data_IF_337368857070
#
_entry.id   IF_337368857070
#
_cell.length_a   1.000
_cell.length_b   1.000
_cell.length_c   1.000
_cell.angle_alpha   90.00
_cell.angle_beta   90.00
_cell.angle_gamma   90.00
#
_symmetry.space_group_name_H-M   'P 1'
#
loop_
_entity.id
_entity.type
_entity.pdbx_description
1 polymer ?
#
# COMPACT_ATOMS: atom_id res chain seq x y z
N UNK A 1 16.31 -30.72 27.57
CA UNK A 1 17.00 -29.55 27.39
C UNK A 1 18.38 -30.39 26.98
N UNK A 2 18.48 -30.10 25.49
CA UNK A 2 20.31 -29.97 24.87
C UNK A 2 20.77 -29.15 25.21
N UNK A 3 21.90 -29.36 26.03
CA UNK A 3 22.84 -27.97 25.80
C UNK A 3 23.97 -28.04 24.28
N UNK A 4 23.34 -26.59 24.01
CA UNK A 4 23.94 -26.01 22.61
C UNK A 4 25.71 -26.19 22.64
N UNK A 5 25.75 -27.31 22.46
CA UNK A 5 27.46 -27.25 22.60
C UNK A 5 27.95 -26.40 22.07
N UNK A 6 28.85 -25.18 22.51
CA UNK A 6 29.37 -23.89 22.25
C UNK A 6 29.85 -24.55 20.58
N UNK A 7 29.81 -23.50 19.63
CA UNK A 7 30.19 -23.76 18.30
C UNK A 7 31.81 -23.66 18.45
N UNK A 8 32.99 -24.46 18.13
CA UNK A 8 34.22 -24.05 18.91
C UNK A 8 34.81 -22.73 18.17
N UNK A 9 34.36 -21.86 17.00
CA UNK A 9 34.78 -20.80 16.80
C UNK A 9 34.59 -19.79 17.96
N UNK A 10 33.24 -19.80 18.61
CA UNK A 10 32.96 -18.67 19.63
C UNK A 10 34.02 -19.13 21.63
N UNK A 11 34.63 -20.23 21.36
CA UNK A 11 35.27 -21.10 22.71
C UNK A 11 36.66 -20.07 22.45
N UNK A 12 37.44 -19.75 21.54
CA UNK A 12 38.38 -19.06 21.73
C UNK A 12 38.20 -17.53 21.13
N UNK A 13 39.26 -17.09 21.40
CA UNK A 13 39.86 -15.14 21.07
C UNK A 13 40.01 -15.21 19.44
N UNK A 14 39.16 -14.44 18.90
CA UNK A 14 39.41 -14.08 17.35
C UNK A 14 41.12 -14.07 17.32
N UNK A 15 41.79 -14.79 16.18
CA UNK A 15 43.13 -14.40 16.00
C UNK A 15 43.14 -13.30 14.99
N UNK A 16 42.05 -12.55 14.61
CA UNK A 16 42.63 -11.67 13.67
C UNK A 16 41.81 -10.07 13.72
N UNK A 17 40.86 -10.26 14.97
CA UNK A 17 40.09 -9.16 15.32
C UNK A 17 40.15 -8.88 16.89
N UNK A 18 40.67 -10.32 17.69
CA UNK A 18 41.04 -10.11 19.18
C UNK A 18 39.43 -10.07 20.11
N UNK A 19 38.69 -10.17 19.49
CA UNK A 19 37.14 -10.28 19.93
C UNK A 19 37.27 -11.32 20.71
N UNK A 20 36.91 -11.51 22.28
CA UNK A 20 36.82 -12.29 23.16
C UNK A 20 35.64 -13.49 22.88
N UNK A 21 36.14 -14.65 23.50
CA UNK A 21 35.32 -15.95 23.65
C UNK A 21 33.52 -15.44 23.75
N UNK A 22 33.09 -15.95 22.66
CA UNK A 22 31.75 -15.71 23.10
C UNK A 22 30.80 -13.96 21.94
N UNK A 23 31.91 -13.20 22.29
CA UNK A 23 31.62 -12.04 21.40
C UNK A 23 31.22 -12.08 20.12
N UNK A 24 30.33 -11.44 19.38
CA UNK A 24 30.49 -11.45 17.82
C UNK A 24 31.99 -10.55 17.34
N UNK A 25 32.44 -10.78 16.04
CA UNK A 25 33.40 -10.19 15.71
C UNK A 25 33.07 -8.74 15.38
N UNK A 26 33.72 -7.29 15.19
CA UNK A 26 33.34 -5.92 15.01
C UNK A 26 33.84 -5.54 13.42
N UNK A 27 35.19 -6.04 12.67
CA UNK A 27 35.62 -5.86 11.85
C UNK A 27 34.43 -6.29 10.35
N UNK A 28 34.52 -4.60 9.75
CA UNK A 28 33.63 -4.76 8.49
C UNK A 28 34.74 -4.14 7.45
N UNK A 29 35.49 -3.84 7.39
CA UNK A 29 36.58 -3.67 6.01
C UNK A 29 37.55 -4.23 5.95
N UNK A 30 37.77 -5.28 4.89
CA UNK A 30 38.27 -6.16 4.85
C UNK A 30 38.13 -7.28 4.05
N UNK A 31 38.11 -7.25 2.18
CA UNK A 31 37.60 -7.91 1.09
C UNK A 31 38.49 -9.57 1.76
N UNK A 32 39.57 -9.40 2.35
CA UNK A 32 40.24 -11.00 2.22
C UNK A 32 40.00 -11.84 3.33
N UNK A 33 39.56 -10.84 4.82
CA UNK A 33 39.68 -11.98 5.62
C UNK A 33 37.88 -11.75 6.39
N UNK A 34 36.90 -11.33 5.50
CA UNK A 34 35.80 -11.00 5.74
C UNK A 34 34.99 -12.32 6.26
N UNK A 35 35.22 -13.49 5.50
CA UNK A 35 34.08 -14.77 5.47
C UNK A 35 34.38 -15.31 7.20
N UNK A 36 35.41 -15.71 7.75
CA UNK A 36 35.64 -15.90 9.31
C UNK A 36 34.98 -15.10 9.96
N UNK A 37 34.81 -13.96 10.10
CA UNK A 37 34.05 -12.84 10.75
C UNK A 37 32.93 -13.20 10.52
N UNK A 38 32.33 -13.05 9.39
CA UNK A 38 30.75 -13.56 9.37
C UNK A 38 30.41 -14.66 9.31
N UNK A 39 31.26 -15.95 9.65
CA UNK A 39 31.06 -17.20 10.06
C UNK A 39 30.84 -17.03 11.69
N UNK A 40 31.83 -16.50 12.40
CA UNK A 40 31.88 -16.01 13.65
C UNK A 40 30.52 -14.92 13.93
N UNK A 41 30.03 -14.37 13.13
CA UNK A 41 29.12 -13.47 13.66
C UNK A 41 27.72 -14.85 13.58
N UNK A 42 27.35 -15.37 12.31
CA UNK A 42 26.28 -16.47 12.01
C UNK A 42 26.43 -17.07 13.31
N UNK A 43 27.34 -17.53 13.94
CA UNK A 43 27.13 -18.21 15.14
C UNK A 43 26.87 -17.43 16.41
N UNK A 44 27.59 -16.64 16.39
CA UNK A 44 27.56 -15.83 17.78
C UNK A 44 25.58 -15.22 17.88
N UNK A 45 25.55 -14.65 16.24
CA UNK A 45 24.33 -13.75 16.62
C UNK A 45 23.37 -14.43 15.12
N UNK A 46 23.02 -16.24 15.41
CA UNK A 46 22.41 -16.87 14.68
C UNK A 46 20.76 -15.98 13.96
N UNK A 47 21.38 -15.91 12.00
CA UNK A 47 20.19 -14.96 12.07
C UNK A 47 18.51 -15.86 11.95
N UNK A 48 17.48 -14.91 12.31
CA UNK A 48 16.15 -15.64 12.61
C UNK A 48 16.17 -16.51 11.40
N UNK A 49 15.32 -17.99 11.58
CA UNK A 49 15.46 -19.00 10.85
C UNK A 49 14.17 -18.27 10.20
N UNK A 50 14.74 -18.01 7.91
CA UNK A 50 14.51 -17.66 7.21
C UNK A 50 13.09 -18.09 6.92
N UNK A 51 12.04 -17.35 7.27
CA UNK A 51 10.59 -17.44 6.80
C UNK A 51 10.26 -18.33 6.14
N UNK A 52 9.31 -19.57 6.40
CA UNK A 52 9.12 -20.25 5.32
C UNK A 52 7.92 -19.56 4.39
N UNK A 53 8.56 -19.58 2.98
CA UNK A 53 8.00 -18.59 2.18
C UNK A 53 6.60 -19.67 1.37
N UNK A 54 5.37 -18.67 1.68
CA UNK A 54 4.11 -19.31 1.54
C UNK A 54 3.53 -19.01 -0.33
N UNK A 55 2.66 -19.69 -0.54
CA UNK A 55 1.75 -19.80 -1.67
C UNK A 55 0.66 -20.00 -1.60
N UNK A 56 -0.65 -19.34 -2.29
CA UNK A 56 -1.96 -19.81 -3.11
C UNK A 56 -2.08 -20.45 -4.08
N UNK A 57 -2.72 -21.85 -3.85
CA UNK A 57 -3.43 -21.96 -5.49
C UNK A 57 -4.40 -20.97 -6.09
N UNK A 58 -4.06 -20.46 -7.23
CA UNK A 58 -5.23 -19.41 -7.32
C UNK A 58 -6.34 -20.58 -8.06
N UNK A 59 -6.19 -21.99 -8.22
CA UNK A 59 -7.60 -22.95 -8.82
C UNK A 59 -8.34 -23.28 -7.39
N UNK A 60 -7.88 -23.71 -6.68
CA UNK A 60 -8.11 -24.71 -5.27
C UNK A 60 -7.98 -23.64 -3.84
N UNK A 61 -6.84 -22.44 -3.85
CA UNK A 61 -6.96 -21.71 -2.19
C UNK A 61 -6.15 -22.22 -1.54
N UNK A 62 -5.43 -23.36 -1.72
CA UNK A 62 -4.91 -24.03 -0.66
C UNK A 62 -3.84 -23.70 -0.62
N UNK A 63 -2.93 -23.11 0.66
CA UNK A 63 -1.63 -22.37 1.25
C UNK A 63 -1.14 -23.90 0.73
N UNK A 64 0.73 -23.41 0.62
CA UNK A 64 2.10 -24.54 0.92
C UNK A 64 2.77 -23.51 0.67
N UNK A 65 4.13 -24.40 1.29
CA UNK A 65 5.37 -23.84 1.36
C UNK A 65 5.95 -23.93 -0.30
N UNK A 66 7.30 -22.94 -0.41
CA UNK A 66 8.37 -23.33 -2.06
C UNK A 66 9.38 -22.74 -1.34
N UNK A 67 10.61 -23.06 -1.87
CA UNK A 67 11.79 -22.89 -1.40
C UNK A 67 12.49 -21.40 -2.83
N UNK A 68 12.38 -21.79 -3.81
CA UNK A 68 12.66 -20.43 -4.78
C UNK A 68 11.88 -19.97 -5.84
N UNK A 69 11.75 -18.46 -5.65
CA UNK A 69 11.11 -17.50 -6.16
C UNK A 69 11.38 -18.14 -7.48
N UNK A 70 12.58 -17.87 -7.87
CA UNK A 70 13.52 -17.66 -8.98
C UNK A 70 12.67 -18.59 -10.08
N UNK A 71 12.77 -20.32 -9.88
CA UNK A 71 11.94 -20.76 -10.73
C UNK A 71 10.41 -20.83 -11.38
N UNK A 72 9.72 -19.74 -9.93
CA UNK A 72 8.50 -19.69 -10.09
C UNK A 72 8.09 -17.89 -11.06
N UNK A 73 8.94 -17.28 -10.83
CA UNK A 73 9.09 -15.56 -11.74
C UNK A 73 9.19 -15.19 -13.17
N UNK A 74 9.69 -16.64 -13.72
CA UNK A 74 10.00 -16.86 -15.01
C UNK A 74 11.11 -15.25 -15.69
N UNK A 75 11.52 -14.64 -14.80
CA UNK A 75 12.33 -13.28 -15.34
C UNK A 75 11.29 -12.11 -15.76
N UNK A 76 11.75 -11.53 -14.62
CA UNK A 76 11.46 -9.77 -14.67
C UNK A 76 10.93 -9.25 -16.53
N UNK A 77 10.33 -9.26 -16.70
CA UNK A 77 10.15 -7.91 -17.84
C UNK A 77 9.14 -7.13 -18.20
N UNK A 78 9.91 -5.69 -17.86
CA UNK A 78 9.08 -4.65 -17.76
C UNK A 78 7.49 -4.39 -18.38
N UNK A 79 7.18 -4.85 -19.81
CA UNK A 79 6.32 -4.93 -20.61
C UNK A 79 4.96 -5.54 -19.94
N UNK A 80 5.34 -7.30 -19.13
CA UNK A 80 4.55 -7.58 -18.12
C UNK A 80 4.77 -7.33 -16.82
N UNK A 81 4.96 -6.27 -16.28
CA UNK A 81 4.99 -5.30 -14.91
C UNK A 81 3.55 -6.23 -14.27
N UNK A 82 2.14 -5.60 -15.39
CA UNK A 82 1.20 -5.44 -14.59
C UNK A 82 0.26 -6.68 -14.92
N UNK A 83 0.69 -7.78 -16.15
CA UNK A 83 0.20 -9.09 -16.20
C UNK A 83 1.00 -10.19 -15.17
N UNK A 84 1.87 -9.66 -14.54
CA UNK A 84 2.47 -10.54 -13.57
C UNK A 84 2.64 -10.05 -12.48
N UNK A 85 1.16 -10.11 -11.65
CA UNK A 85 1.17 -10.07 -10.10
C UNK A 85 2.29 -11.10 -9.49
N UNK A 86 2.36 -10.90 -8.10
CA UNK A 86 3.33 -12.21 -7.47
C UNK A 86 2.56 -13.31 -7.82
N UNK A 87 3.00 -13.96 -8.74
CA UNK A 87 2.39 -14.96 -9.38
C UNK A 87 3.51 -16.37 -10.00
N UNK A 88 3.74 -17.44 -9.66
CA UNK A 88 4.47 -18.61 -10.16
C UNK A 88 4.20 -19.41 -10.37
N UNK A 89 4.54 -20.41 -11.47
CA UNK A 89 3.81 -21.92 -11.84
C UNK A 89 4.36 -23.00 -10.91
N UNK A 90 3.83 -23.36 -9.82
CA UNK A 90 4.37 -24.60 -8.93
C UNK A 90 3.59 -25.82 -9.19
N UNK A 91 3.82 -27.14 -8.88
CA UNK A 91 2.80 -28.17 -8.94
C UNK A 91 1.75 -28.28 -7.48
N UNK A 92 0.71 -28.22 -7.75
CA UNK A 92 -0.04 -27.95 -6.59
C UNK A 92 -0.77 -29.55 -5.76
N UNK A 93 -0.80 -29.87 -4.76
CA UNK A 93 -0.60 -31.27 -4.19
C UNK A 93 -1.85 -31.37 -4.13
N UNK A 94 -2.72 -30.56 -4.37
CA UNK A 94 -4.34 -31.07 -4.13
C UNK A 94 -4.67 -30.86 -5.78
N UNK A 95 -4.94 -30.26 -6.44
CA UNK A 95 -4.80 -30.56 -8.15
C UNK A 95 -3.89 -31.04 -8.54
N UNK A 96 -2.98 -31.86 -8.10
CA UNK A 96 -1.83 -32.92 -8.59
C UNK A 96 -1.14 -32.08 -9.97
N UNK A 97 -1.41 -31.11 -10.32
CA UNK A 97 -1.03 -30.72 -11.70
C UNK A 97 -0.12 -29.26 -11.66
N UNK A 98 0.41 -28.60 -12.38
CA UNK A 98 1.09 -27.32 -12.47
C UNK A 98 0.52 -26.16 -13.22
N UNK A 99 0.00 -25.41 -11.53
CA UNK A 99 -0.97 -24.25 -11.78
C UNK A 99 -0.20 -22.87 -11.59
N UNK A 100 -1.12 -22.15 -11.63
CA UNK A 100 -0.62 -20.69 -11.18
C UNK A 100 -1.05 -20.66 -9.20
N UNK A 101 -0.06 -19.93 -8.99
CA UNK A 101 0.01 -19.53 -7.27
C UNK A 101 0.67 -18.12 -7.23
N UNK A 102 -0.22 -17.51 -6.06
CA UNK A 102 -0.18 -16.15 -5.50
C UNK A 102 0.76 -16.64 -4.79
N UNK A 103 2.24 -15.72 -4.71
CA UNK A 103 3.17 -16.18 -3.93
C UNK A 103 3.02 -15.15 -2.62
N UNK A 104 3.25 -15.40 -1.66
CA UNK A 104 2.72 -14.88 -0.34
C UNK A 104 4.49 -14.20 -0.17
N UNK A 105 4.19 -12.62 0.45
CA UNK A 105 5.52 -11.95 1.35
C UNK A 105 5.26 -12.22 2.06
N UNK A 106 6.57 -12.09 3.45
CA UNK A 106 6.42 -12.43 4.65
C UNK A 106 5.42 -11.42 5.20
N UNK A 107 4.66 -11.78 6.17
CA UNK A 107 3.72 -10.45 6.58
C UNK A 107 4.69 -9.67 7.60
N UNK A 108 5.69 -9.77 7.96
CA UNK A 108 6.51 -8.57 8.55
C UNK A 108 7.54 -8.37 7.64
N UNK A 109 7.67 -8.51 6.54
CA UNK A 109 7.96 -7.66 5.54
C UNK A 109 7.73 -6.42 5.40
N UNK A 110 8.64 -5.19 4.89
CA UNK A 110 8.58 -3.68 4.41
C UNK A 110 8.00 -3.90 2.82
N UNK A 111 7.91 -4.78 2.55
CA UNK A 111 7.81 -5.06 0.85
C UNK A 111 6.59 -5.67 0.70
N UNK A 112 5.73 -6.38 1.98
CA UNK A 112 4.65 -6.99 1.58
C UNK A 112 3.60 -6.58 0.69
N UNK A 113 3.32 -5.11 0.69
CA UNK A 113 2.08 -5.16 0.18
C UNK A 113 2.35 -3.95 -1.37
N UNK A 114 3.83 -3.88 -1.61
CA UNK A 114 4.49 -3.20 -2.22
C UNK A 114 3.53 -3.24 -4.16
N UNK A 115 3.24 -4.56 -4.62
CA UNK A 115 2.76 -4.63 -5.73
C UNK A 115 1.37 -3.78 -5.54
N UNK A 116 0.55 -4.05 -4.28
CA UNK A 116 -0.40 -3.48 -4.32
C UNK A 116 -0.73 -1.73 -3.79
N UNK A 117 0.37 -1.22 -3.26
CA UNK A 117 1.11 0.13 -3.09
C UNK A 117 1.28 0.71 -4.46
N UNK A 118 2.42 -0.11 -5.61
CA UNK A 118 2.28 0.11 -7.02
C UNK A 118 1.44 0.59 -7.92
N UNK A 119 0.07 -0.69 -7.97
CA UNK A 119 -1.39 -0.52 -8.08
C UNK A 119 -2.13 0.89 -7.65
N UNK A 120 -2.13 1.14 -6.48
CA UNK A 120 -2.50 2.46 -5.96
C UNK A 120 -1.83 3.57 -6.51
N UNK A 121 -0.77 3.95 -6.38
CA UNK A 121 -0.05 5.01 -6.99
C UNK A 121 -0.73 4.85 -9.02
N UNK A 122 -0.60 3.81 -9.79
CA UNK A 122 -1.27 3.63 -10.86
C UNK A 122 -2.66 4.38 -11.11
N UNK A 123 -3.77 4.01 -10.13
CA UNK A 123 -4.74 4.51 -9.91
C UNK A 123 -5.27 5.62 -9.23
N UNK A 124 -3.68 6.63 -8.89
CA UNK A 124 -4.19 8.02 -8.54
C UNK A 124 -4.26 8.03 -6.74
N UNK A 125 -3.33 7.28 -6.06
CA UNK A 125 -2.78 7.70 -5.18
C UNK A 125 -2.09 8.59 -4.47
N UNK A 126 -2.14 9.32 -3.86
CA UNK A 126 -0.85 9.95 -3.41
C UNK A 126 0.52 9.64 -2.85
N UNK A 127 2.08 9.26 -3.54
CA UNK A 127 2.78 9.07 -2.67
C UNK A 127 2.80 9.11 -1.44
N UNK A 128 3.49 8.41 0.00
CA UNK A 128 3.97 8.35 0.69
C UNK A 128 5.37 8.51 1.84
N UNK A 129 6.04 8.20 0.79
CA UNK A 129 7.60 8.58 0.72
C UNK A 129 8.32 8.75 -0.16
N UNK A 130 9.34 9.30 0.20
CA UNK A 130 10.36 9.89 -0.68
C UNK A 130 11.04 9.07 -2.06
N UNK A 131 10.67 7.55 -2.36
CA UNK A 131 11.00 7.18 -3.23
C UNK A 131 9.75 6.69 -3.89
N UNK A 132 8.74 6.63 -3.25
CA UNK A 132 7.59 6.89 -4.58
C UNK A 132 7.57 8.04 -4.84
N UNK A 133 7.94 9.35 -4.11
CA UNK A 133 7.75 10.64 -4.88
C UNK A 133 8.90 10.75 -6.26
N UNK A 134 9.98 9.90 -6.21
CA UNK A 134 11.24 9.89 -7.04
C UNK A 134 10.27 8.91 -8.26
N UNK A 135 9.40 8.12 -8.10
CA UNK A 135 8.51 7.37 -9.32
C UNK A 135 7.65 8.19 -10.12
N UNK A 136 8.22 7.94 -11.51
CA UNK A 136 7.65 8.09 -12.81
C UNK A 136 6.17 7.48 -12.64
N UNK A 137 5.49 8.36 -12.09
CA UNK A 137 4.00 8.48 -11.82
C UNK A 137 3.04 8.60 -13.06
N UNK A 138 3.19 9.11 -14.18
CA UNK A 138 2.84 9.37 -15.32
C UNK A 138 3.12 8.02 -16.20
N UNK A 139 4.47 7.61 -16.09
CA UNK A 139 4.93 6.30 -17.12
C UNK A 139 4.04 4.81 -16.32
N UNK A 140 4.31 5.18 -14.59
CA UNK A 140 3.54 4.40 -14.22
C UNK A 140 1.94 3.74 -14.53
N UNK A 141 1.31 5.12 -14.48
CA UNK A 141 0.18 5.62 -14.92
C UNK A 141 -0.31 5.07 -16.20
N UNK A 142 0.30 5.23 -17.09
CA UNK A 142 0.07 4.97 -18.53
C UNK A 142 0.34 3.24 -19.24
N UNK A 143 1.34 2.86 -18.58
CA UNK A 143 2.18 1.25 -18.32
C UNK A 143 0.54 0.38 -17.61
N UNK A 144 -0.07 0.98 -16.48
CA UNK A 144 -0.72 0.19 -15.79
C UNK A 144 -2.32 0.30 -16.75
N UNK A 145 -2.59 0.89 -17.31
CA UNK A 145 -3.93 1.33 -18.19
C UNK A 145 -4.02 0.76 -19.59
N UNK A 146 -2.72 1.07 -20.20
CA UNK A 146 -2.37 -0.04 -21.46
C UNK A 146 -2.12 -1.72 -21.53
N UNK A 147 -2.12 -2.49 -20.42
CA UNK A 147 -2.12 -3.35 -19.65
C UNK A 147 -3.51 -3.84 -19.19
N UNK A 148 -4.27 -3.06 -19.03
CA UNK A 148 -6.12 -3.76 -18.99
C UNK A 148 -6.95 -2.98 -19.65
N UNK A 149 -8.07 -3.78 -19.90
CA UNK A 149 -8.95 -3.17 -20.74
C UNK A 149 -10.05 -2.17 -19.67
N UNK A 150 -10.31 -0.95 -19.93
CA UNK A 150 -10.70 0.25 -19.46
C UNK A 150 -12.23 0.34 -19.54
N UNK A 151 -13.26 0.68 -18.70
CA UNK A 151 -14.31 0.71 -18.88
C UNK A 151 -14.51 2.06 -19.73
N UNK A 152 -14.91 2.95 -21.04
CA UNK A 152 -15.09 3.79 -21.55
C UNK A 152 -16.37 4.35 -21.10
N UNK A 153 -16.91 4.22 -20.52
CA UNK A 153 -18.05 5.07 -20.26
C UNK A 153 -18.27 5.34 -18.51
N UNK A 154 -17.13 4.86 -18.26
CA UNK A 154 -17.12 5.41 -16.40
C UNK A 154 -16.91 6.72 -16.31
N UNK A 155 -17.90 7.75 -15.44
CA UNK A 155 -17.46 9.04 -15.49
C UNK A 155 -16.38 8.93 -14.18
N UNK A 156 -15.60 9.78 -14.29
CA UNK A 156 -14.39 10.27 -13.66
C UNK A 156 -14.59 11.27 -13.43
N UNK A 157 -13.97 11.43 -11.98
CA UNK A 157 -13.96 12.95 -11.60
C UNK A 157 -12.53 13.50 -11.49
N UNK A 158 -12.26 14.78 -11.53
CA UNK A 158 -10.99 15.65 -12.13
C UNK A 158 -11.04 16.54 -10.55
N UNK A 159 -10.44 17.82 -10.42
CA UNK A 159 -9.83 18.82 -10.00
C UNK A 159 -10.04 19.56 -10.58
N UNK A 160 -11.33 20.80 -10.37
CA UNK A 160 -11.55 22.04 -11.06
C UNK A 160 -10.15 22.92 -11.22
N UNK A 161 -9.40 23.31 -10.47
CA UNK A 161 -8.10 23.70 -10.78
C UNK A 161 -7.42 23.32 -12.15
N UNK A 162 -7.70 21.58 -12.25
CA UNK A 162 -7.18 20.97 -13.41
C UNK A 162 -7.70 21.26 -14.48
N UNK A 163 -8.76 21.47 -14.38
CA UNK A 163 -9.41 21.63 -15.69
C UNK A 163 -9.38 23.26 -15.92
N UNK A 164 -9.83 24.00 -15.32
CA UNK A 164 -9.29 25.30 -15.37
C UNK A 164 -8.26 25.60 -16.21
N UNK A 165 -6.55 25.04 -15.97
CA UNK A 165 -5.40 25.22 -16.17
C UNK A 165 -5.73 24.00 -17.45
N UNK A 166 -5.85 23.25 -17.78
CA UNK A 166 -5.95 22.33 -19.12
C UNK A 166 -6.98 23.02 -20.35
N UNK A 167 -7.98 24.19 -19.70
CA UNK A 167 -8.58 25.41 -20.66
C UNK A 167 -7.49 26.45 -21.05
N UNK A 168 -7.06 26.94 -20.25
CA UNK A 168 -6.10 28.14 -20.66
C UNK A 168 -5.03 28.05 -20.99
N UNK A 169 -4.33 26.80 -20.91
CA UNK A 169 -3.42 26.14 -21.77
C UNK A 169 -3.79 25.71 -23.14
N UNK A 170 -5.26 25.83 -23.40
CA UNK A 170 -5.76 25.41 -24.74
C UNK A 170 -5.79 23.86 -24.90
N UNK A 171 -5.98 23.12 -24.14
CA UNK A 171 -5.13 21.05 -23.60
C UNK A 171 -7.04 20.46 -23.83
N UNK A 172 -7.47 19.98 -24.38
CA UNK A 172 -8.32 19.09 -24.61
C UNK A 172 -8.63 18.24 -23.33
N UNK A 173 -7.58 18.14 -23.07
CA UNK A 173 -7.78 16.48 -22.04
C UNK A 173 -7.54 17.26 -20.75
N UNK A 174 -7.68 17.00 -19.58
CA UNK A 174 -7.64 16.95 -18.23
C UNK A 174 -7.41 15.35 -17.33
N UNK A 175 -6.52 15.46 -16.40
CA UNK A 175 -6.11 14.57 -15.63
C UNK A 175 -7.32 14.15 -14.75
N UNK A 176 -7.44 12.79 -14.63
CA UNK A 176 -8.48 12.48 -13.54
C UNK A 176 -8.23 12.11 -12.47
N UNK A 177 -8.74 12.18 -11.29
CA UNK A 177 -8.13 11.44 -9.90
C UNK A 177 -8.06 9.84 -9.36
N UNK A 178 -8.37 9.11 -10.85
CA UNK A 178 -7.96 7.56 -11.24
C UNK A 178 -6.31 7.80 -11.66
N UNK A 179 -5.87 8.96 -11.92
CA UNK A 179 -4.97 8.99 -12.68
C UNK A 179 -5.03 9.29 -14.24
N UNK A 180 -6.46 8.88 -14.99
CA UNK A 180 -6.49 8.53 -16.39
C UNK A 180 -6.53 10.28 -16.96
N UNK A 181 -6.85 9.63 -18.09
CA UNK A 181 -7.39 11.57 -18.83
C UNK A 181 -8.93 11.45 -19.07
N UNK A 182 -9.57 12.68 -19.38
CA UNK A 182 -10.92 13.14 -19.41
C UNK A 182 -10.77 13.95 -21.29
N UNK A 183 -11.37 13.57 -21.76
CA UNK A 183 -11.45 14.54 -22.71
C UNK A 183 -12.58 15.38 -23.00
N UNK A 184 -12.15 16.88 -22.79
CA UNK A 184 -13.19 17.92 -22.52
C UNK A 184 -13.68 18.78 -23.39
N UNK A 185 -15.28 18.22 -23.32
CA UNK A 185 -16.58 18.55 -24.94
C UNK A 185 -16.84 19.85 -24.28
N UNK A 186 -16.19 21.04 -25.41
CA UNK A 186 -17.07 21.90 -25.03
C UNK A 186 -17.06 22.55 -24.29
N UNK A 187 -17.80 23.58 -24.02
CA UNK A 187 -18.46 24.59 -22.28
C UNK A 187 -18.53 23.88 -21.09
N UNK A 188 -17.74 23.94 -20.22
CA UNK A 188 -18.97 22.51 -19.35
C UNK A 188 -19.38 22.98 -18.84
N UNK A 189 -20.99 22.94 -18.35
CA UNK A 189 -21.66 23.65 -17.06
C UNK A 189 -21.06 22.57 -16.32
N UNK A 190 -19.97 23.29 -15.50
CA UNK A 190 -19.45 22.89 -14.57
C UNK A 190 -20.56 22.37 -13.36
N UNK A 191 -20.50 21.00 -13.32
CA UNK A 191 -20.93 19.98 -12.20
C UNK A 191 -19.84 20.87 -11.30
N UNK A 192 -20.43 22.23 -10.38
CA UNK A 192 -19.99 22.86 -9.08
C UNK A 192 -20.99 21.84 -8.17
N UNK A 193 -19.89 20.52 -7.46
CA UNK A 193 -20.63 20.13 -6.84
C UNK A 193 -20.02 20.76 -5.76
N UNK A 194 -20.75 22.03 -5.12
CA UNK A 194 -21.13 22.45 -3.70
C UNK A 194 -20.59 21.77 -2.60
N UNK A 195 -19.10 21.30 -1.99
CA UNK A 195 -18.78 20.72 -0.96
C UNK A 195 -19.98 20.74 0.05
N UNK A 196 -20.71 19.17 0.42
CA UNK A 196 -22.18 19.59 1.35
C UNK A 196 -21.78 18.92 2.22
N UNK A 197 -21.81 19.65 3.40
CA UNK A 197 -21.43 19.26 4.83
C UNK A 197 -21.43 18.15 5.25
N UNK A 198 -21.85 17.13 4.78
CA UNK A 198 -22.73 15.44 5.23
C UNK A 198 -21.18 14.33 4.75
N UNK A 199 -19.99 15.31 5.43
CA UNK A 199 -18.78 13.95 5.00
C UNK A 199 -18.15 12.99 5.57
N UNK A 200 -18.91 12.44 6.32
CA UNK A 200 -18.32 10.95 6.56
C UNK A 200 -19.14 9.59 6.00
N UNK A 201 -20.61 9.88 5.01
CA UNK A 201 -20.79 8.77 4.35
C UNK A 201 -20.42 8.66 2.92
N UNK A 202 -20.15 7.58 2.18
CA UNK A 202 -19.21 7.60 0.47
C UNK A 202 -20.62 7.51 -0.08
N UNK A 203 -20.02 8.98 -1.00
CA UNK A 203 -21.38 9.08 -1.93
C UNK A 203 -21.39 7.27 -2.58
N UNK A 204 -23.07 7.04 -2.97
CA UNK A 204 -23.56 5.45 -3.35
C UNK A 204 -23.27 5.75 -4.39
N UNK A 205 -22.57 4.54 -5.06
CA UNK A 205 -22.22 4.51 -6.42
C UNK A 205 -23.31 3.93 -7.56
N UNK A 206 -23.23 5.17 -8.72
CA UNK A 206 -24.18 4.79 -9.76
C UNK A 206 -23.95 3.57 -10.53
N UNK A 207 -25.07 2.41 -10.58
CA UNK A 207 -25.00 1.25 -11.31
C UNK A 207 -25.97 1.12 -12.43
N UNK A 208 -25.89 1.36 -13.72
CA UNK A 208 -26.58 1.10 -14.68
C UNK A 208 -25.96 0.06 -15.85
N UNK A 209 -26.60 -1.23 -15.72
CA UNK A 209 -25.50 -2.40 -16.92
C UNK A 209 -26.01 -1.89 -18.08
N UNK A 210 -25.35 -2.05 -19.07
CA UNK A 210 -25.87 -1.53 -20.18
C UNK A 210 -24.93 -2.87 -21.27
N UNK A 211 -25.19 -3.85 -22.19
CA UNK A 211 -24.81 -4.96 -23.01
C UNK A 211 -24.82 -4.22 -24.37
N UNK A 212 -24.01 -4.09 -25.14
CA UNK A 212 -23.76 -4.09 -26.32
C UNK A 212 -24.17 -5.25 -27.02
N UNK A 213 -24.81 -4.81 -28.34
CA UNK A 213 -25.78 -5.71 -28.83
C UNK A 213 -24.78 -6.52 -29.76
N UNK A 214 -24.17 -5.56 -30.72
CA UNK A 214 -22.93 -5.61 -31.40
C UNK A 214 -21.57 -6.83 -30.72
N UNK A 215 -21.45 -6.26 -30.08
CA UNK A 215 -19.92 -7.56 -29.62
C UNK A 215 -20.27 -8.18 -28.53
N UNK A 216 -20.94 -8.49 -27.80
CA UNK A 216 -21.94 -8.81 -26.92
C UNK A 216 -20.94 -8.72 -25.76
N UNK A 217 -20.17 -7.35 -25.49
CA UNK A 217 -19.71 -6.84 -24.05
C UNK A 217 -20.83 -6.24 -23.49
N UNK A 218 -20.69 -6.56 -22.03
CA UNK A 218 -21.15 -5.60 -20.99
C UNK A 218 -20.56 -4.49 -20.63
N UNK A 219 -20.98 -3.05 -20.47
CA UNK A 219 -20.42 -2.13 -19.73
C UNK A 219 -20.94 -1.49 -18.13
N UNK A 220 -20.52 -1.30 -17.30
CA UNK A 220 -21.45 -0.52 -16.61
C UNK A 220 -21.20 0.91 -16.70
N UNK A 221 -22.24 1.80 -16.78
CA UNK A 221 -22.85 3.37 -16.80
C UNK A 221 -22.47 3.43 -15.00
N UNK A 222 -21.50 4.01 -14.68
CA UNK A 222 -21.34 4.48 -13.55
C UNK A 222 -20.34 5.42 -12.70
N UNK A 223 -20.40 5.75 -11.62
CA UNK A 223 -19.19 6.24 -10.87
C UNK A 223 -17.51 5.84 -10.73
N UNK A 224 -16.62 6.39 -11.42
CA UNK A 224 -15.11 5.59 -11.71
C UNK A 224 -15.05 5.23 -10.08
N UNK A 225 -14.96 3.92 -9.61
CA UNK A 225 -14.67 3.83 -8.14
C UNK A 225 -13.51 4.26 -7.97
N UNK A 226 -12.22 4.20 -8.17
CA UNK A 226 -11.28 4.38 -8.38
C UNK A 226 -11.09 6.40 -7.96
N UNK A 227 -11.66 7.25 -9.13
CA UNK A 227 -12.18 8.26 -8.73
C UNK A 227 -12.76 8.58 -7.09
N UNK A 228 -13.36 7.79 -6.93
CA UNK A 228 -14.81 7.71 -5.85
C UNK A 228 -13.11 7.28 -4.28
N UNK A 229 -12.64 6.78 -4.62
CA UNK A 229 -11.70 6.04 -3.78
C UNK A 229 -10.41 6.96 -3.24
N UNK A 230 -10.32 7.45 -4.33
CA UNK A 230 -9.13 9.20 -4.30
C UNK A 230 -9.88 10.31 -3.57
N UNK A 231 -11.33 10.39 -4.46
CA UNK A 231 -11.67 11.67 -3.80
C UNK A 231 -12.03 11.53 -2.22
N UNK A 232 -12.75 10.44 -1.70
CA UNK A 232 -13.21 9.66 -0.40
C UNK A 232 -11.98 9.94 0.53
N UNK A 233 -10.63 9.62 0.20
CA UNK A 233 -9.22 9.76 0.75
C UNK A 233 -8.91 11.02 1.10
N UNK A 234 -9.06 11.81 0.03
CA UNK A 234 -8.59 13.39 -0.01
C UNK A 234 -9.75 14.14 1.14
N UNK A 235 -10.84 13.88 0.92
CA UNK A 235 -12.15 14.25 1.80
C UNK A 235 -11.76 14.01 3.44
N UNK A 236 -11.60 12.54 3.77
CA UNK A 236 -11.26 12.25 5.17
C UNK A 236 -9.68 12.89 5.47
N UNK A 237 -8.65 13.32 4.66
CA UNK A 237 -7.56 13.65 5.19
C UNK A 237 -7.88 15.37 5.28
N UNK A 238 -8.26 15.64 4.28
CA UNK A 238 -8.82 17.48 4.80
C UNK A 238 -9.34 17.69 6.00
N UNK A 239 -10.26 16.69 6.30
CA UNK A 239 -11.42 16.82 7.41
C UNK A 239 -10.35 16.37 9.06
N UNK A 240 -9.44 15.59 8.39
CA UNK A 240 -8.62 15.28 9.85
C UNK A 240 -7.57 16.70 9.80
N UNK A 241 -7.06 16.90 8.79
CA UNK A 241 -6.16 18.34 8.84
C UNK A 241 -7.06 19.45 9.84
N UNK A 242 -8.13 19.64 9.51
CA UNK A 242 -9.25 20.22 9.68
C UNK A 242 -9.53 20.23 11.49
N UNK A 243 -9.36 19.18 11.40
CA UNK A 243 -9.91 18.61 13.11
C UNK A 243 -8.23 18.83 13.93
N UNK A 244 -7.03 18.17 13.28
CA UNK A 244 -5.65 18.57 13.60
C UNK A 244 -5.70 20.27 13.87
N UNK A 245 -6.07 21.58 13.08
CA UNK A 245 -6.15 22.73 13.00
C UNK A 245 -7.25 22.80 14.62
N UNK A 246 -8.55 22.67 14.18
CA UNK A 246 -8.88 22.80 15.75
C UNK A 246 -8.53 22.58 17.11
N UNK A 247 -7.78 21.17 17.31
CA UNK A 247 -7.30 21.14 18.09
C UNK A 247 -6.40 21.68 18.79
N UNK A 248 -5.45 22.21 17.71
CA UNK A 248 -4.25 22.77 18.41
C UNK A 248 -4.55 24.28 18.58
N UNK A 249 -5.74 25.17 17.67
CA UNK A 249 -6.06 26.08 18.22
C UNK A 249 -6.82 26.42 19.45
N UNK A 250 -7.51 25.28 19.84
CA UNK A 250 -7.93 25.01 21.45
C UNK A 250 -6.84 24.53 22.59
N UNK A 251 -5.90 24.02 22.09
CA UNK A 251 -4.50 23.91 23.17
C UNK A 251 -3.72 25.39 23.10
N UNK A 252 -3.42 26.08 22.29
CA UNK A 252 -2.76 26.89 22.58
C UNK A 252 -3.76 28.45 23.31
N UNK A 253 -5.26 27.86 23.35
CA UNK A 253 -6.24 29.21 23.41
C UNK A 253 -7.01 28.85 24.28
N UNK A 254 -6.73 27.74 25.34
CA UNK A 254 -7.23 27.41 26.65
C UNK A 254 -8.03 28.58 27.38
N UNK A 255 -7.20 29.35 27.63
CA UNK A 255 -7.38 30.14 28.32
C UNK A 255 -8.64 30.75 28.18
N UNK A 256 -9.05 31.25 27.03
CA UNK A 256 -10.01 32.16 25.74
C UNK A 256 -11.35 31.53 26.26
N UNK A 257 -11.79 30.43 26.90
CA UNK A 257 -12.76 29.67 26.72
C UNK A 257 -13.34 29.98 28.01
N UNK A 258 -15.05 30.24 28.09
CA UNK A 258 -15.37 30.44 29.68
C UNK A 258 -15.83 29.16 30.07
N UNK A 259 -16.20 29.05 31.22
CA UNK A 259 -16.74 27.92 32.12
C UNK A 259 -17.59 26.54 31.01
N UNK A 260 -18.49 27.50 30.46
CA UNK A 260 -19.56 26.67 29.53
C UNK A 260 -18.75 25.71 28.29
N UNK A 261 -18.19 27.12 27.65
CA UNK A 261 -17.36 26.45 26.55
C UNK A 261 -16.21 25.30 27.15
N UNK A 262 -15.69 25.38 28.06
CA UNK A 262 -14.85 24.50 28.48
C UNK A 262 -15.69 22.99 28.84
N UNK A 263 -16.79 23.61 29.68
CA UNK A 263 -17.58 21.95 30.15
C UNK A 263 -18.13 21.02 28.65
N UNK A 264 -18.62 21.59 27.66
CA UNK A 264 -18.97 21.49 26.48
C UNK A 264 -17.71 20.95 26.05
N UNK A 265 -16.77 21.28 25.45
CA UNK A 265 -16.00 20.65 24.99
C UNK A 265 -15.17 19.84 25.90
N UNK A 266 -14.93 19.60 27.25
CA UNK A 266 -14.51 18.54 27.82
C UNK A 266 -15.23 17.36 27.70
N UNK A 267 -16.58 17.50 28.03
CA UNK A 267 -17.60 16.43 27.97
C UNK A 267 -17.48 15.78 26.14
N UNK A 268 -17.44 16.24 25.47
CA UNK A 268 -17.41 16.42 24.03
C UNK A 268 -15.98 15.45 23.36
N UNK A 269 -15.00 15.63 23.79
CA UNK A 269 -13.22 15.02 24.08
C UNK A 269 -13.44 13.75 24.66
N UNK A 270 -14.35 13.52 25.99
CA UNK A 270 -14.25 12.73 26.66
C UNK A 270 -15.24 12.08 26.23
N UNK A 271 -16.11 12.05 25.76
CA UNK A 271 -16.45 10.65 25.16
C UNK A 271 -16.11 9.95 23.67
N UNK A 272 -15.61 11.13 22.80
CA UNK A 272 -15.04 10.82 21.72
C UNK A 272 -13.70 9.71 22.09
N UNK A 273 -12.98 10.00 23.52
CA UNK A 273 -11.19 9.13 23.56
C UNK A 273 -12.02 8.12 24.15
N UNK A 274 -13.32 8.18 24.87
CA UNK A 274 -13.46 6.72 25.33
C UNK A 274 -14.26 5.77 24.17
N UNK A 275 -14.64 6.20 23.25
CA UNK A 275 -14.92 5.28 22.07
C UNK A 275 -13.79 4.65 20.89
N UNK A 276 -12.93 5.83 21.08
CA UNK A 276 -11.65 5.33 20.08
C UNK A 276 -10.44 4.77 21.02
N UNK A 277 -10.22 4.66 22.30
CA UNK A 277 -9.63 3.87 22.78
C UNK A 277 -9.96 2.67 23.40
N UNK A 278 -11.47 2.41 23.31
CA UNK A 278 -12.04 0.79 23.31
C UNK A 278 -11.71 0.46 21.89
N UNK A 279 -11.83 1.14 21.02
CA UNK A 279 -11.34 0.55 19.32
C UNK A 279 -10.29 0.04 19.65
N UNK A 280 -8.90 0.88 20.05
CA UNK A 280 -7.50 0.91 19.86
C UNK A 280 -7.54 -0.51 20.85
N UNK A 281 -7.79 -0.63 22.12
CA UNK A 281 -7.53 -1.87 23.12
C UNK A 281 -8.46 -3.29 22.50
N UNK A 282 -9.26 -3.15 21.80
CA UNK A 282 -9.76 -4.27 20.88
C UNK A 282 -9.08 -4.52 20.00
N UNK A 283 -8.45 -3.67 18.95
CA UNK A 283 -7.43 -3.45 17.77
C UNK A 283 -6.02 -4.39 18.65
N UNK A 284 -5.41 -3.76 19.76
CA UNK A 284 -4.31 -4.81 20.23
C UNK A 284 -4.70 -5.89 20.53
N UNK A 285 -5.44 -6.49 21.34
CA UNK A 285 -5.87 -7.76 21.86
C UNK A 285 -6.09 -8.99 20.83
N UNK A 286 -6.32 -8.31 19.12
CA UNK A 286 -6.04 -9.11 18.01
C UNK A 286 -5.21 -8.99 17.30
N UNK A 287 -4.31 -7.97 17.55
CA UNK A 287 -2.70 -8.48 17.15
C UNK A 287 -1.67 -9.33 17.86
N UNK A 288 -2.63 -9.29 19.49
CA UNK A 288 -1.47 -10.13 20.12
C UNK A 288 -1.91 -11.73 20.60
N UNK A 289 -3.01 -11.82 19.17
CA UNK A 289 -3.44 -13.06 19.35
C UNK A 289 -3.11 -14.09 17.93
#
# INVERSE_FOLDING_TARGET
MRSKTEHPSLSHRCPFCGADPGTPCATSRGRELDWPHIRRREVAEPKPPKPVKQALCCQCGQPRTYKSVWRARGGYNPGDRWKRRWVGRLKCSHCATITTHALLVDPNSSYRDADEREQLLALGDQPRNRYEQLTDLERLRREYRDSMPQNPNLRHIWWVRDETAARTAGAREVPTLCGGVHQLRGESASARERIKPSYLAPNPVRLEEYTDLDTGESWRDGDCVDCLRVYNAGVLERAREDLARLISWYFVRAERLNATEVGELRTFLQEAADRTFRRWQAERRRSDQ
#
